data_IF_310961428323
#
_entry.id   IF_310961428323
#
_cell.length_a   1.000
_cell.length_b   1.000
_cell.length_c   1.000
_cell.angle_alpha   90.00
_cell.angle_beta   90.00
_cell.angle_gamma   90.00
#
_symmetry.space_group_name_H-M   'P 1'
#
loop_
_entity.id
_entity.type
_entity.pdbx_description
1 polymer ?
#
# COMPACT_ATOMS: atom_id res chain seq x y z
N UNK A 1 -1.55 -6.00 -19.66
CA UNK A 1 -1.57 -6.20 -21.03
C UNK A 1 -2.73 -6.02 -21.83
N UNK A 2 -3.05 -5.82 -22.67
CA UNK A 2 -3.76 -4.94 -23.65
C UNK A 2 -3.50 -5.75 -24.42
N UNK A 3 -4.78 -6.86 -25.54
CA UNK A 3 -5.00 -6.87 -26.92
C UNK A 3 -5.05 -5.55 -27.98
N UNK A 4 -5.07 -5.94 -29.11
CA UNK A 4 -5.46 -4.85 -30.00
C UNK A 4 -6.30 -4.27 -30.10
N UNK A 5 -7.65 -5.12 -29.46
CA UNK A 5 -9.22 -4.84 -29.44
C UNK A 5 -8.71 -4.01 -28.01
N UNK A 6 -8.30 -3.53 -27.21
CA UNK A 6 -8.43 -2.72 -26.04
C UNK A 6 -8.79 -3.79 -24.76
N UNK A 7 -8.88 -4.94 -24.73
CA UNK A 7 -9.33 -5.84 -23.57
C UNK A 7 -8.21 -6.07 -23.16
N UNK A 8 -8.37 -6.00 -21.96
CA UNK A 8 -7.67 -6.68 -20.73
C UNK A 8 -7.51 -8.59 -20.78
N UNK A 9 -6.21 -8.43 -21.26
CA UNK A 9 -6.13 -10.03 -21.37
C UNK A 9 -5.35 -10.69 -20.41
N UNK A 10 -4.44 -10.18 -19.16
CA UNK A 10 -4.31 -10.60 -17.59
C UNK A 10 -5.32 -11.32 -16.86
N UNK A 11 -4.79 -12.57 -16.22
CA UNK A 11 -5.78 -13.32 -15.21
C UNK A 11 -5.82 -12.31 -13.85
N UNK A 12 -4.87 -11.80 -13.75
CA UNK A 12 -5.10 -10.85 -12.21
C UNK A 12 -3.71 -9.62 -12.81
N UNK A 13 -3.97 -8.81 -11.79
CA UNK A 13 -3.06 -7.03 -11.73
C UNK A 13 -2.73 -7.59 -10.26
N UNK A 14 -0.84 -7.70 -10.69
CA UNK A 14 -0.48 -8.08 -9.48
C UNK A 14 -0.21 -6.94 -8.11
N UNK A 15 -0.68 -6.83 -6.72
CA UNK A 15 -0.23 -5.60 -5.93
C UNK A 15 1.33 -5.31 -5.97
N UNK A 16 0.81 -3.76 -5.83
CA UNK A 16 2.56 -3.40 -5.84
C UNK A 16 3.38 -3.00 -4.35
N UNK A 17 4.24 -3.24 -4.23
CA UNK A 17 4.86 -2.56 -3.30
C UNK A 17 4.64 -1.05 -3.11
N UNK A 18 4.06 -0.57 -1.93
CA UNK A 18 3.83 1.32 -1.87
C UNK A 18 5.41 1.78 -1.73
N UNK A 19 6.37 1.13 -1.39
CA UNK A 19 7.86 1.70 -1.07
C UNK A 19 8.54 1.81 -2.29
N UNK A 20 8.35 0.31 -2.52
CA UNK A 20 9.84 0.49 -4.21
C UNK A 20 9.22 0.43 -5.38
N UNK A 21 7.80 0.19 -5.42
CA UNK A 21 6.54 -0.24 -6.78
C UNK A 21 7.27 -1.73 -6.97
N UNK A 22 7.62 -2.14 -6.16
CA UNK A 22 8.29 -3.64 -6.68
C UNK A 22 6.96 -4.63 -6.54
N UNK A 23 6.87 -5.75 -7.14
CA UNK A 23 5.48 -5.93 -7.67
C UNK A 23 5.66 -7.12 -6.14
N UNK A 24 4.44 -7.60 -5.69
CA UNK A 24 4.63 -8.17 -4.85
C UNK A 24 4.33 -9.80 -5.37
N UNK A 25 4.66 -10.70 -5.51
CA UNK A 25 4.89 -12.17 -6.18
C UNK A 25 3.58 -12.61 -4.87
N UNK A 26 2.89 -13.86 -5.78
CA UNK A 26 2.43 -14.98 -5.32
C UNK A 26 2.85 -15.62 -4.19
N UNK A 27 3.84 -15.48 -3.96
CA UNK A 27 4.98 -16.68 -3.34
C UNK A 27 5.58 -15.77 -1.82
N UNK A 28 5.73 -14.66 -1.90
CA UNK A 28 5.85 -13.49 -0.79
C UNK A 28 5.13 -13.42 -0.11
N UNK A 29 5.15 -14.73 1.13
CA UNK A 29 4.31 -14.87 2.20
C UNK A 29 4.46 -13.93 3.36
N UNK A 30 6.26 -13.15 3.08
CA UNK A 30 6.19 -11.56 4.37
C UNK A 30 5.54 -10.60 3.89
N UNK A 31 5.06 -10.53 2.41
CA UNK A 31 4.21 -8.95 2.47
C UNK A 31 3.05 -9.07 3.03
N UNK A 32 3.00 -7.81 3.39
CA UNK A 32 1.94 -7.60 4.72
C UNK A 32 1.22 -6.34 4.05
N UNK A 33 -0.06 -6.12 4.33
CA UNK A 33 -1.08 -5.20 3.74
C UNK A 33 -1.54 -4.21 5.14
N UNK A 34 -1.33 -3.31 5.45
CA UNK A 34 -1.77 -2.11 6.24
C UNK A 34 -2.64 -1.55 5.78
N UNK A 35 -4.01 -1.29 6.95
CA UNK A 35 -4.90 -0.72 7.16
C UNK A 35 -4.18 0.84 7.91
N UNK A 36 -4.41 1.94 7.74
CA UNK A 36 -4.14 3.05 8.88
C UNK A 36 -5.89 3.69 8.93
N UNK A 37 -6.06 3.65 9.72
CA UNK A 37 -7.75 4.20 9.97
C UNK A 37 -7.53 5.69 10.03
N UNK A 38 -8.53 6.50 9.46
CA UNK A 38 -8.49 8.14 9.50
C UNK A 38 -9.60 8.34 10.67
N UNK A 39 -9.32 9.31 11.58
CA UNK A 39 -10.26 10.35 12.17
C UNK A 39 -10.65 11.07 11.69
N UNK A 40 -11.87 11.28 12.40
CA UNK A 40 -12.70 13.10 12.24
C UNK A 40 -12.05 14.07 13.51
N UNK A 41 -12.80 14.70 13.62
CA UNK A 41 -12.17 16.26 14.51
C UNK A 41 -12.37 15.57 16.41
N UNK A 42 -13.15 14.82 16.49
CA UNK A 42 -13.30 14.43 18.37
C UNK A 42 -11.86 12.77 18.10
N UNK A 43 -11.51 12.61 16.78
CA UNK A 43 -10.61 11.67 17.09
C UNK A 43 -10.90 10.65 16.98
N UNK A 44 -12.52 10.16 16.39
CA UNK A 44 -13.19 8.66 16.53
C UNK A 44 -12.78 8.58 15.01
N UNK A 45 -12.77 7.02 14.81
CA UNK A 45 -12.66 6.36 13.97
C UNK A 45 -13.72 6.96 12.52
N UNK A 46 -13.33 6.98 11.73
CA UNK A 46 -14.55 7.82 10.65
C UNK A 46 -15.07 6.81 9.74
N UNK A 47 -14.25 5.62 9.34
CA UNK A 47 -14.81 4.11 8.71
C UNK A 47 -13.68 4.10 7.23
N UNK A 48 -12.80 5.44 7.51
CA UNK A 48 -12.01 5.26 6.05
C UNK A 48 -10.58 4.82 6.38
N UNK A 49 -9.86 4.33 5.34
CA UNK A 49 -8.97 4.21 5.71
C UNK A 49 -7.75 4.18 4.74
N UNK A 50 -6.24 4.43 4.46
CA UNK A 50 -5.26 4.73 3.68
C UNK A 50 -4.89 3.06 4.07
N UNK A 51 -4.35 2.38 2.69
CA UNK A 51 -3.97 1.23 2.51
C UNK A 51 -2.24 1.16 1.72
N UNK A 52 -1.71 0.21 2.48
CA UNK A 52 -0.22 0.47 2.64
C UNK A 52 0.18 -1.06 2.33
N UNK A 53 1.10 -1.22 0.92
CA UNK A 53 1.12 -3.00 0.81
C UNK A 53 2.86 -2.77 0.86
N UNK A 54 3.70 -3.44 1.88
CA UNK A 54 4.86 -3.97 1.67
C UNK A 54 5.33 -4.90 1.30
N UNK A 55 5.97 -5.49 0.54
CA UNK A 55 6.48 -6.58 -0.01
C UNK A 55 7.51 -7.28 1.40
N UNK A 56 8.16 -8.62 1.17
CA UNK A 56 8.74 -9.29 1.74
C UNK A 56 10.14 -8.80 1.97
N UNK A 57 10.61 -8.20 0.75
CA UNK A 57 12.04 -7.81 1.12
C UNK A 57 12.22 -6.56 1.58
N UNK A 58 11.43 -5.17 1.52
CA UNK A 58 11.76 -4.44 2.40
C UNK A 58 11.19 -4.74 3.88
N UNK A 59 10.75 -5.86 4.38
CA UNK A 59 10.82 -6.16 5.85
C UNK A 59 12.08 -7.11 6.44
N UNK A 60 12.54 -8.04 5.28
CA UNK A 60 13.80 -8.66 6.00
C UNK A 60 15.05 -7.72 5.58
N UNK A 61 15.26 -6.31 4.97
CA UNK A 61 16.11 -5.46 5.03
C UNK A 61 15.93 -4.39 6.14
N UNK A 62 14.89 -4.62 6.89
CA UNK A 62 14.22 -4.02 8.32
C UNK A 62 14.23 -2.41 7.81
N UNK A 63 13.71 -2.20 6.81
CA UNK A 63 13.28 -0.42 6.38
C UNK A 63 11.64 -0.28 6.27
N UNK A 64 11.00 -1.60 6.95
CA UNK A 64 9.23 -1.30 6.62
C UNK A 64 8.83 -0.36 7.51
N UNK A 65 9.82 -0.28 8.45
CA UNK A 65 9.13 1.13 9.71
C UNK A 65 10.04 2.24 8.92
N UNK A 66 10.60 2.67 8.71
CA UNK A 66 10.78 4.13 7.89
C UNK A 66 10.53 4.25 6.17
N UNK A 67 10.22 3.02 6.23
CA UNK A 67 8.97 3.27 4.63
C UNK A 67 8.05 3.47 4.84
N UNK A 68 7.45 3.33 5.88
CA UNK A 68 6.03 3.39 6.34
C UNK A 68 5.86 5.17 6.75
N UNK A 69 7.01 5.16 7.35
CA UNK A 69 6.89 6.35 8.10
C UNK A 69 6.38 7.73 6.94
N UNK A 70 6.92 7.44 6.19
CA UNK A 70 7.46 8.36 4.72
C UNK A 70 6.43 8.56 4.28
N UNK A 71 5.84 7.16 3.35
CA UNK A 71 4.60 7.01 3.24
C UNK A 71 3.46 7.55 3.27
N UNK A 72 3.44 7.20 5.30
CA UNK A 72 1.87 8.19 5.72
C UNK A 72 2.45 9.37 5.88
N UNK A 73 3.58 10.25 5.92
CA UNK A 73 3.76 11.80 5.98
C UNK A 73 3.45 12.11 4.82
N UNK A 74 3.37 11.56 3.88
CA UNK A 74 2.96 11.93 2.52
C UNK A 74 1.09 12.02 2.63
N UNK A 75 0.64 10.68 2.82
CA UNK A 75 -0.62 10.80 2.28
C UNK A 75 -1.82 11.21 3.74
N UNK A 76 -1.18 11.69 5.07
CA UNK A 76 -1.32 12.41 5.97
C UNK A 76 -1.67 13.80 5.72
N UNK A 77 -0.93 14.42 5.14
CA UNK A 77 -1.27 15.70 3.94
C UNK A 77 -2.39 15.73 2.92
N UNK A 78 -2.40 14.24 2.24
CA UNK A 78 -3.12 14.36 1.34
C UNK A 78 -4.77 14.54 1.79
N UNK A 79 -4.91 13.52 3.10
CA UNK A 79 -5.73 12.94 4.01
C UNK A 79 -6.72 13.88 4.91
N UNK A 80 -5.66 14.92 4.60
CA UNK A 80 -6.30 15.86 5.66
C UNK A 80 -6.13 15.31 7.47
N UNK A 81 -5.35 14.81 7.53
CA UNK A 81 -5.21 13.79 9.13
C UNK A 81 -4.07 14.48 9.59
N UNK A 82 -4.55 15.34 10.50
CA UNK A 82 -3.64 15.76 12.16
C UNK A 82 -3.21 15.33 12.97
#
# INVERSE_FOLDING_TARGET
MQNEEGKLTELYVPRKCSATNRLITAKDHASVQMNIGHLDENGIYNGHFSTFALCGFVRAQGEADSALDRLWQKKKTEVKQH
#
